data_IF_140479471096
#
_entry.id   IF_140479471096
#
_cell.length_a   1.000
_cell.length_b   1.000
_cell.length_c   1.000
_cell.angle_alpha   90.00
_cell.angle_beta   90.00
_cell.angle_gamma   90.00
#
_symmetry.space_group_name_H-M   'P 1'
#
loop_
_entity.id
_entity.type
_entity.pdbx_description
1 polymer ?
#
# COMPACT_ATOMS: atom_id res chain seq x y z
N UNK A 1 -0.38 -4.61 -5.21
CA UNK A 1 -0.20 -3.67 -4.69
C UNK A 1 -1.25 -2.86 -4.07
N UNK A 2 -2.37 -2.49 -4.12
CA UNK A 2 -3.58 -1.85 -3.38
C UNK A 2 -3.83 -3.20 -1.66
N UNK A 3 -4.47 -4.17 -2.58
CA UNK A 3 -4.66 -5.62 -0.92
C UNK A 3 -3.16 -6.17 -0.52
N UNK A 4 -2.71 -6.10 -1.24
CA UNK A 4 -1.01 -6.40 -0.68
C UNK A 4 -0.79 -5.56 0.34
N UNK A 5 -0.46 -3.67 0.06
CA UNK A 5 -0.17 -2.80 0.73
C UNK A 5 -1.17 -3.10 2.11
N UNK A 6 -2.26 -2.98 2.18
CA UNK A 6 -3.10 -2.93 3.44
C UNK A 6 -2.76 -4.33 4.17
N UNK A 7 -2.34 -5.76 3.49
CA UNK A 7 -2.00 -7.02 4.49
C UNK A 7 -1.07 -6.56 5.19
N UNK A 8 0.03 -5.54 4.52
CA UNK A 8 1.61 -5.74 4.39
C UNK A 8 1.22 -4.40 6.02
N UNK A 9 0.30 -3.49 5.55
CA UNK A 9 -0.02 -2.72 6.76
C UNK A 9 -0.49 -3.56 8.22
N UNK A 10 -1.56 -4.34 7.85
CA UNK A 10 -1.98 -5.40 9.26
C UNK A 10 -0.82 -5.93 9.73
N UNK A 11 0.40 -6.32 9.22
CA UNK A 11 1.37 -7.05 9.48
C UNK A 11 2.23 -6.38 10.31
N UNK A 12 2.70 -5.36 9.64
CA UNK A 12 3.22 -4.07 10.21
C UNK A 12 3.16 -3.55 11.89
N UNK A 13 1.39 -3.36 11.83
CA UNK A 13 0.82 -3.43 13.10
C UNK A 13 0.54 -4.06 13.91
N UNK A 14 0.47 -5.56 13.55
CA UNK A 14 0.41 -6.33 14.56
C UNK A 14 1.59 -6.95 15.67
N UNK A 15 2.66 -6.56 14.61
CA UNK A 15 3.79 -7.12 15.42
C UNK A 15 4.96 -6.02 15.58
N UNK A 16 4.62 -4.93 15.32
CA UNK A 16 5.50 -3.52 15.46
C UNK A 16 4.87 -2.86 16.92
N UNK A 17 6.10 -2.77 17.83
CA UNK A 17 5.78 -1.96 19.15
C UNK A 17 5.85 -0.84 18.86
N UNK A 18 7.00 -0.33 18.05
CA UNK A 18 7.03 1.06 17.60
C UNK A 18 5.89 2.40 17.80
N UNK A 19 5.85 3.55 18.00
CA UNK A 19 4.65 3.75 18.02
C UNK A 19 4.41 4.79 16.66
N UNK A 20 5.78 5.17 16.45
CA UNK A 20 5.91 6.00 15.08
C UNK A 20 5.93 4.80 13.56
N UNK A 21 5.97 3.93 13.87
CA UNK A 21 5.03 2.96 12.63
C UNK A 21 3.60 2.40 13.31
N UNK A 22 3.25 2.49 13.93
CA UNK A 22 1.82 2.32 14.57
C UNK A 22 0.92 3.60 14.25
N UNK A 23 1.46 4.91 14.32
CA UNK A 23 1.15 5.80 13.74
C UNK A 23 1.18 5.81 12.29
N UNK A 24 1.83 5.25 11.38
CA UNK A 24 2.49 5.72 9.76
C UNK A 24 0.96 4.64 9.73
N UNK A 25 1.11 3.26 10.26
CA UNK A 25 0.21 2.10 9.58
C UNK A 25 -1.40 2.99 10.15
N UNK A 26 -1.70 3.41 10.62
CA UNK A 26 -2.96 4.67 10.75
C UNK A 26 -3.15 5.63 9.79
N UNK A 27 -1.96 5.92 9.54
CA UNK A 27 -2.04 7.36 8.43
C UNK A 27 -2.68 5.99 6.65
N UNK A 28 -1.69 4.76 6.62
CA UNK A 28 -2.13 4.57 5.61
C UNK A 28 -3.31 4.09 5.47
N UNK A 29 -3.58 3.66 6.51
CA UNK A 29 -5.26 2.78 6.63
C UNK A 29 -6.18 4.19 6.33
N UNK A 30 -5.58 4.87 6.99
CA UNK A 30 -6.79 6.42 6.27
C UNK A 30 -6.67 6.43 4.49
N UNK A 31 -6.03 6.31 4.19
CA UNK A 31 -5.34 6.72 3.14
C UNK A 31 -5.96 5.23 2.08
N UNK A 32 -5.99 4.23 2.78
CA UNK A 32 -6.78 3.10 1.90
C UNK A 32 -8.38 3.25 1.93
N UNK A 33 -8.80 3.52 3.11
CA UNK A 33 -10.33 3.81 3.68
C UNK A 33 -10.59 5.33 2.27
N UNK A 34 -9.87 6.48 2.28
CA UNK A 34 -10.26 7.41 1.87
C UNK A 34 -10.31 7.59 0.23
N UNK A 35 -9.61 6.53 -0.35
CA UNK A 35 -9.50 6.41 -1.65
C UNK A 35 -10.52 5.05 -2.29
N UNK A 36 -10.82 4.22 -1.69
CA UNK A 36 -11.39 3.07 -1.35
C UNK A 36 -12.88 3.22 -2.39
N UNK A 37 -13.42 4.33 -2.56
CA UNK A 37 -14.64 5.08 -3.12
C UNK A 37 -14.75 4.92 -4.72
N UNK A 38 -13.86 5.24 -4.64
CA UNK A 38 -12.92 6.20 -6.16
C UNK A 38 -12.39 4.83 -6.69
N UNK A 39 -11.83 4.01 -6.35
CA UNK A 39 -10.88 2.78 -6.81
C UNK A 39 -12.65 2.18 -7.31
N UNK A 40 -13.52 1.78 -6.44
CA UNK A 40 -14.55 0.77 -6.33
C UNK A 40 -15.54 1.82 -7.88
N UNK A 41 -15.48 2.69 -7.77
CA UNK A 41 -16.11 2.96 -9.23
C UNK A 41 -15.32 3.13 -10.15
N UNK A 42 -14.09 3.26 -10.39
CA UNK A 42 -12.74 3.12 -11.24
C UNK A 42 -12.79 1.44 -11.85
N UNK A 43 -13.74 0.68 -10.64
CA UNK A 43 -13.24 -0.93 -11.26
C UNK A 43 -14.64 -1.15 -11.49
N UNK A 44 -15.68 -0.42 -11.34
CA UNK A 44 -17.40 -0.87 -11.26
C UNK A 44 -17.12 -1.55 -13.03
N UNK A 45 -18.02 -2.77 -13.17
CA UNK A 45 -18.45 -3.24 -14.11
C UNK A 45 -17.47 -3.86 -15.48
N UNK A 46 -16.02 -3.87 -14.61
CA UNK A 46 -14.42 -4.45 -15.13
C UNK A 46 -14.63 -5.37 -14.55
N UNK A 47 -14.66 -6.85 -15.39
CA UNK A 47 -14.08 -8.41 -14.89
C UNK A 47 -12.60 -7.80 -14.22
N UNK A 48 -12.76 -7.68 -12.80
CA UNK A 48 -11.84 -8.09 -11.90
C UNK A 48 -11.50 -9.45 -12.07
N UNK A 49 -10.30 -9.96 -12.56
CA UNK A 49 -9.77 -11.36 -11.97
C UNK A 49 -8.75 -11.08 -11.04
N UNK A 50 -10.21 -10.55 -9.74
CA UNK A 50 -9.72 -10.96 -8.01
C UNK A 50 -10.84 -11.30 -7.63
N UNK A 51 -10.64 -12.53 -7.94
CA UNK A 51 -11.70 -13.61 -6.76
C UNK A 51 -11.10 -14.20 -5.02
N UNK A 52 -11.75 -14.79 -4.84
CA UNK A 52 -11.51 -15.24 -3.44
C UNK A 52 -9.88 -16.26 -3.31
N UNK A 53 -9.42 -16.76 -4.51
CA UNK A 53 -8.56 -17.61 -4.50
C UNK A 53 -6.73 -16.86 -4.72
N UNK A 54 -7.42 -15.59 -5.92
CA UNK A 54 -6.07 -14.78 -5.98
C UNK A 54 -5.93 -13.72 -4.52
N UNK A 55 -7.25 -13.54 -3.49
CA UNK A 55 -7.04 -12.80 -2.97
C UNK A 55 -6.43 -13.55 -1.49
N UNK A 56 -6.90 -15.16 -1.38
CA UNK A 56 -5.96 -16.05 -0.44
C UNK A 56 -4.68 -16.09 -0.62
N UNK A 57 -4.21 -15.98 -2.24
CA UNK A 57 -2.62 -16.11 -2.76
C UNK A 57 -1.74 -15.05 -2.36
N UNK A 58 -2.35 -13.96 -2.18
CA UNK A 58 -1.99 -12.74 -2.20
C UNK A 58 -1.62 -12.61 -0.34
N UNK A 59 -2.81 -13.06 0.21
CA UNK A 59 -2.45 -13.12 1.50
C UNK A 59 -1.41 -13.94 1.73
N UNK A 60 -1.26 -15.16 1.65
CA UNK A 60 0.08 -15.89 1.78
C UNK A 60 1.00 -15.48 1.88
N UNK A 61 1.23 -15.21 0.61
CA UNK A 61 3.03 -14.47 0.21
C UNK A 61 2.88 -13.25 1.12
N UNK A 62 1.89 -12.27 1.53
CA UNK A 62 2.35 -11.11 2.51
C UNK A 62 2.63 -12.17 3.85
N UNK A 63 1.58 -12.88 4.29
CA UNK A 63 2.58 -13.41 5.10
C UNK A 63 3.68 -14.51 5.62
N UNK A 64 3.93 -14.80 4.55
CA UNK A 64 5.89 -15.55 4.26
C UNK A 64 6.56 -13.99 4.11
N UNK A 65 6.15 -13.15 3.71
CA UNK A 65 6.98 -11.91 3.98
C UNK A 65 7.54 -11.50 5.40
N UNK A 66 6.60 -12.02 5.97
CA UNK A 66 6.55 -11.65 7.49
C UNK A 66 6.46 -12.82 8.33
N UNK A 67 7.44 -13.98 7.73
CA UNK A 67 7.51 -14.78 8.78
C UNK A 67 8.18 -15.20 9.85
N UNK A 68 9.67 -14.33 9.21
CA UNK A 68 10.88 -13.95 10.33
C UNK A 68 10.89 -12.83 10.70
N UNK A 69 9.53 -12.19 10.81
CA UNK A 69 9.47 -10.59 11.59
C UNK A 69 10.47 -10.82 12.84
N UNK A 70 11.32 -9.29 12.75
CA UNK A 70 11.75 -9.44 14.08
C UNK A 70 12.15 -7.87 14.17
N UNK A 71 11.60 -7.56 15.49
CA UNK A 71 11.85 -6.34 16.03
C UNK A 71 13.20 -5.30 16.06
N UNK A 72 14.20 -5.60 16.08
CA UNK A 72 15.23 -5.58 16.07
C UNK A 72 15.93 -5.52 14.43
N UNK A 73 14.92 -5.52 14.08
CA UNK A 73 15.76 -5.89 12.64
C UNK A 73 14.45 -4.91 11.58
N UNK A 74 13.33 -4.17 12.72
CA UNK A 74 12.19 -3.99 11.81
C UNK A 74 12.55 -3.23 10.60
N UNK A 75 13.62 -2.15 10.67
CA UNK A 75 14.20 -1.52 9.21
C UNK A 75 14.04 -2.41 7.51
N UNK A 76 14.15 -3.51 7.97
CA UNK A 76 13.63 -4.32 6.86
C UNK A 76 12.23 -4.33 6.42
N UNK A 77 11.46 -4.86 7.46
CA UNK A 77 10.41 -4.47 7.01
C UNK A 77 9.62 -3.16 6.79
N UNK A 78 10.04 -1.98 7.24
CA UNK A 78 10.19 -0.70 6.83
C UNK A 78 10.50 -0.77 5.03
N UNK A 79 11.64 -0.44 4.68
CA UNK A 79 11.85 -0.28 3.58
C UNK A 79 11.47 -1.61 2.72
N UNK A 80 10.86 -2.97 2.75
CA UNK A 80 9.93 -3.80 2.12
C UNK A 80 8.54 -2.61 1.62
N UNK A 81 8.01 -1.94 2.89
CA UNK A 81 6.89 -1.54 3.06
C UNK A 81 7.21 -0.22 2.01
N UNK A 82 8.61 0.82 1.72
CA UNK A 82 9.06 1.63 1.47
C UNK A 82 8.74 1.53 -0.23
N UNK A 83 9.25 0.48 -0.55
CA UNK A 83 9.94 -0.34 -2.10
C UNK A 83 8.33 -0.62 -2.69
N UNK A 84 7.00 -0.68 -1.76
CA UNK A 84 5.83 -1.22 -1.67
C UNK A 84 5.29 0.25 -2.01
N UNK A 85 4.83 1.14 -1.58
CA UNK A 85 4.92 2.89 -2.06
C UNK A 85 5.10 3.19 -3.08
N UNK A 86 6.92 2.98 -3.31
CA UNK A 86 7.32 3.49 -4.23
C UNK A 86 6.97 2.96 -6.25
N UNK A 87 6.75 1.12 -6.02
CA UNK A 87 6.46 0.71 -6.89
C UNK A 87 4.78 1.19 -7.00
N UNK A 88 4.20 1.70 -6.02
CA UNK A 88 2.83 2.31 -6.16
C UNK A 88 2.97 3.38 -6.97
N UNK A 89 3.11 4.60 -6.25
CA UNK A 89 3.73 5.84 -7.01
C UNK A 89 4.26 6.06 -8.71
N UNK A 90 5.10 4.63 -9.01
CA UNK A 90 5.49 4.45 -10.38
C UNK A 90 4.49 4.08 -11.09
N UNK A 91 3.78 3.08 -10.83
CA UNK A 91 2.42 2.82 -11.07
C UNK A 91 1.41 3.81 -11.75
N UNK A 92 0.67 4.35 -10.79
CA UNK A 92 0.00 5.92 -10.39
C UNK A 92 0.40 7.15 -11.84
N UNK A 93 1.78 7.12 -11.89
CA UNK A 93 2.54 8.07 -12.33
C UNK A 93 2.43 7.89 -14.00
N UNK A 94 2.56 6.22 -14.17
CA UNK A 94 2.56 5.69 -15.12
C UNK A 94 0.76 5.88 -16.11
N UNK A 95 0.14 5.69 -15.16
CA UNK A 95 -1.34 6.01 -16.07
C UNK A 95 -1.71 7.26 -16.18
N UNK A 96 -0.95 8.48 -15.10
CA UNK A 96 -0.95 9.67 -15.55
C UNK A 96 -0.41 10.49 -16.76
N UNK A 97 0.70 9.56 -16.94
CA UNK A 97 1.35 9.77 -18.45
C UNK A 97 0.40 9.54 -19.64
N UNK A 98 0.23 8.39 -19.24
CA UNK A 98 -0.08 7.30 -20.64
C UNK A 98 -1.93 7.94 -21.08
N UNK A 99 -2.94 8.35 -19.64
CA UNK A 99 -3.94 8.93 -20.28
C UNK A 99 -4.94 7.96 -21.03
N UNK A 100 -4.87 7.01 -20.77
CA UNK A 100 -5.54 5.93 -21.38
C UNK A 100 -6.71 5.76 -21.12
N UNK A 101 -6.66 5.86 -19.92
CA UNK A 101 -8.23 5.53 -19.57
C UNK A 101 -8.32 6.66 -18.59
N UNK A 102 -9.47 7.70 -18.85
CA UNK A 102 -9.81 8.84 -18.11
C UNK A 102 -10.11 8.55 -16.62
N UNK A 103 -11.09 7.23 -15.66
CA UNK A 103 -11.60 7.11 -15.19
C UNK A 103 -10.11 6.32 -14.16
N UNK A 104 -9.02 5.59 -14.82
CA UNK A 104 -8.17 5.63 -14.21
C UNK A 104 -7.06 6.43 -13.79
N UNK A 105 -6.57 7.27 -15.20
CA UNK A 105 -5.85 8.77 -14.78
C UNK A 105 -6.57 9.54 -13.82
N UNK A 106 -7.70 9.57 -13.59
CA UNK A 106 -8.51 10.78 -12.63
C UNK A 106 -7.85 10.01 -10.66
N UNK A 107 -8.28 8.72 -11.12
CA UNK A 107 -8.11 8.19 -9.57
C UNK A 107 -6.71 7.83 -9.32
N UNK A 108 -6.01 8.25 -10.32
CA UNK A 108 -4.61 8.23 -10.17
C UNK A 108 -4.15 9.60 -9.80
N UNK A 109 -4.24 10.29 -10.28
CA UNK A 109 -4.48 11.64 -10.09
C UNK A 109 -4.92 12.28 -8.22
N UNK A 110 -6.42 11.99 -7.81
CA UNK A 110 -6.60 12.13 -6.79
C UNK A 110 -5.93 11.02 -5.53
N UNK A 111 -5.12 9.74 -5.94
CA UNK A 111 -4.24 9.13 -4.96
C UNK A 111 -2.72 9.18 -5.04
N UNK A 112 -2.31 9.76 -5.95
CA UNK A 112 -0.63 9.60 -6.03
C UNK A 112 -0.32 10.93 -5.22
N UNK A 113 -1.08 11.84 -4.67
CA UNK A 113 -0.25 12.78 -4.05
C UNK A 113 -0.11 12.22 -2.03
N UNK A 114 -1.35 11.55 -1.66
CA UNK A 114 -0.84 11.10 -0.57
C UNK A 114 -0.45 9.56 -0.58
N UNK A 115 -0.07 9.32 -1.30
CA UNK A 115 0.95 8.24 -1.91
C UNK A 115 2.45 8.56 -1.53
N UNK A 116 2.23 9.82 -2.04
CA UNK A 116 3.79 10.86 -2.05
C UNK A 116 4.10 11.34 -0.98
N UNK A 117 3.08 11.51 -0.21
CA UNK A 117 3.45 12.17 1.41
C UNK A 117 3.32 10.76 2.23
N UNK A 118 2.76 9.64 2.07
CA UNK A 118 3.40 8.36 2.75
C UNK A 118 4.77 8.08 2.70
N UNK A 119 5.26 8.40 1.22
CA UNK A 119 6.90 8.17 1.31
C UNK A 119 7.46 9.36 1.71
N UNK A 120 6.92 10.33 2.10
CA UNK A 120 7.77 11.30 2.77
C UNK A 120 7.84 10.89 4.55
N UNK A 121 6.69 10.34 4.70
CA UNK A 121 6.63 9.68 6.63
C UNK A 121 7.57 8.95 6.41
N UNK A 122 7.20 7.77 5.44
CA UNK A 122 8.04 6.83 5.30
C UNK A 122 9.80 6.94 5.86
N UNK A 123 10.18 7.86 5.10
CA UNK A 123 11.48 8.16 5.08
C UNK A 123 11.88 9.03 6.21
N UNK A 124 11.27 9.21 7.45
CA UNK A 124 11.38 10.51 8.49
C UNK A 124 11.18 9.25 9.82
N UNK A 125 11.11 8.04 9.34
CA UNK A 125 11.39 7.06 10.72
C UNK A 125 12.68 7.04 10.59
N UNK A 126 13.18 7.09 11.77
CA UNK A 126 14.40 6.59 11.87
C UNK A 126 14.27 4.82 12.68
N UNK A 127 14.49 4.36 12.63
CA UNK A 127 14.45 3.06 12.93
C UNK A 127 15.68 2.32 12.45
N UNK A 128 16.01 1.92 13.61
CA UNK A 128 17.95 1.28 13.46
C UNK A 128 18.04 -0.20 13.82
#
# INVERSE_FOLDING_TARGET
MRTEGLLMTQMLEKNSKNKDVLKICKQVKVYYKQTQPQLLAVTQGKDLKLDESQFATIAKEVEKKFENYNVNREDKWIDMYKLHIHNSIRVYSLFLQRREWVSVTYFSFKALPELINLELEFNKLDIK
#
